data_IF_937808561265
#
_entry.id   IF_937808561265
#
_cell.length_a   1.000
_cell.length_b   1.000
_cell.length_c   1.000
_cell.angle_alpha   90.00
_cell.angle_beta   90.00
_cell.angle_gamma   90.00
#
_symmetry.space_group_name_H-M   'P 1'
#
loop_
_entity.id
_entity.type
_entity.pdbx_description
1 polymer ?
#
# COMPACT_ATOMS: atom_id res chain seq x y z
N UNK A 1 17.88 -21.59 9.10
CA UNK A 1 18.10 -20.47 8.14
C UNK A 1 19.31 -19.64 7.91
N UNK A 2 19.83 -19.80 6.40
CA UNK A 2 20.77 -19.81 6.12
C UNK A 2 21.01 -17.77 5.98
N UNK A 3 22.02 -17.42 6.42
CA UNK A 3 21.80 -16.22 6.70
C UNK A 3 21.73 -15.31 5.11
N UNK A 4 21.15 -14.78 4.36
CA UNK A 4 20.26 -14.17 3.41
C UNK A 4 21.80 -13.21 3.39
N UNK A 5 22.57 -13.29 2.49
CA UNK A 5 23.84 -12.01 2.56
C UNK A 5 23.08 -10.30 2.35
N UNK A 6 23.44 -9.45 3.00
CA UNK A 6 22.46 -8.35 2.98
C UNK A 6 22.74 -7.96 1.63
N UNK A 7 21.46 -7.20 0.49
CA UNK A 7 21.95 -6.90 -0.76
C UNK A 7 22.65 -5.92 -0.62
N UNK A 8 23.76 -5.68 -1.78
CA UNK A 8 24.63 -4.66 -2.38
C UNK A 8 23.34 -3.71 -2.41
N UNK A 9 23.23 -2.16 -1.56
CA UNK A 9 22.49 -1.22 -1.87
C UNK A 9 22.44 -0.49 -3.26
N UNK A 10 22.20 -0.36 -4.21
CA UNK A 10 22.09 0.46 -5.38
C UNK A 10 21.08 1.84 -5.09
N UNK A 11 22.28 2.92 -6.03
CA UNK A 11 20.86 3.70 -6.20
C UNK A 11 19.83 3.67 -7.24
N UNK A 12 18.44 4.34 -7.05
CA UNK A 12 17.53 3.68 -7.89
C UNK A 12 17.63 4.72 -9.35
N UNK A 13 17.91 3.83 -10.74
CA UNK A 13 18.07 4.47 -11.89
C UNK A 13 17.01 4.29 -12.17
N UNK A 14 16.54 5.48 -13.25
CA UNK A 14 15.32 5.17 -14.24
C UNK A 14 15.92 3.88 -15.88
N UNK A 15 15.38 2.76 -15.63
CA UNK A 15 15.24 1.65 -16.31
C UNK A 15 16.15 0.53 -15.88
N UNK A 16 16.32 0.53 -14.20
CA UNK A 16 17.01 -0.11 -13.72
C UNK A 16 16.08 -1.14 -13.83
N UNK A 17 16.10 -2.82 -13.93
CA UNK A 17 14.95 -4.05 -13.88
C UNK A 17 15.19 -5.00 -12.73
N UNK A 18 14.42 -5.19 -11.59
CA UNK A 18 14.42 -6.37 -10.76
C UNK A 18 14.97 -7.41 -11.11
N UNK A 19 15.25 -7.90 -10.44
CA UNK A 19 16.12 -9.99 -10.32
C UNK A 19 14.39 -10.25 -10.56
N UNK A 20 14.71 -11.22 -11.48
CA UNK A 20 14.02 -12.79 -11.94
C UNK A 20 13.41 -12.97 -10.54
N UNK A 21 12.00 -13.28 -10.37
CA UNK A 21 11.76 -14.34 -9.02
C UNK A 21 10.50 -14.76 -9.22
N UNK A 22 10.33 -16.07 -8.67
CA UNK A 22 8.87 -16.56 -7.96
C UNK A 22 8.22 -16.00 -6.77
N UNK A 23 7.22 -15.46 -6.48
CA UNK A 23 6.31 -15.40 -5.60
C UNK A 23 4.90 -16.31 -5.78
N UNK A 24 4.62 -16.77 -4.22
CA UNK A 24 3.43 -16.92 -3.63
C UNK A 24 2.93 -16.60 -2.57
N UNK A 25 1.49 -16.50 -2.49
CA UNK A 25 0.86 -16.38 -0.87
C UNK A 25 0.57 -17.39 -0.37
N UNK A 26 0.58 -17.83 0.60
CA UNK A 26 0.38 -19.35 1.29
C UNK A 26 -1.37 -18.29 2.24
N UNK A 27 -1.50 -19.31 2.62
CA UNK A 27 -2.68 -19.44 3.03
C UNK A 27 -2.82 -18.79 4.65
N UNK A 28 -1.92 -19.66 5.50
CA UNK A 28 -1.55 -18.93 7.02
C UNK A 28 -0.62 -17.78 6.65
N UNK A 29 0.10 -16.75 5.39
CA UNK A 29 0.63 -15.82 5.62
C UNK A 29 -0.32 -14.73 5.16
N UNK A 30 -1.45 -14.76 4.53
CA UNK A 30 -2.89 -14.07 4.29
C UNK A 30 -3.61 -14.23 5.42
N UNK A 31 -3.95 -15.06 5.84
CA UNK A 31 -4.46 -15.09 7.19
C UNK A 31 -3.64 -14.36 8.34
N UNK A 32 -2.76 -14.47 8.78
CA UNK A 32 -1.62 -13.99 9.95
C UNK A 32 -2.01 -12.72 9.66
N UNK A 33 -1.66 -11.88 8.63
CA UNK A 33 -1.86 -10.58 8.14
C UNK A 33 -3.00 -9.84 8.31
N UNK A 34 -3.66 -10.49 7.78
CA UNK A 34 -5.29 -10.32 7.92
C UNK A 34 -5.79 -10.13 9.42
N UNK A 35 -5.34 -11.14 10.10
CA UNK A 35 -6.08 -10.80 11.39
C UNK A 35 -4.97 -9.76 12.41
N UNK A 36 -4.11 -9.85 11.91
CA UNK A 36 -3.48 -8.41 12.38
C UNK A 36 -3.60 -6.79 12.01
N UNK A 37 -4.48 -7.16 10.67
CA UNK A 37 -5.24 -5.66 10.55
C UNK A 37 -6.62 -6.20 11.12
N UNK A 38 -7.19 -7.00 11.93
CA UNK A 38 -8.46 -7.06 12.52
C UNK A 38 -9.67 -7.50 11.58
N UNK A 39 -9.35 -8.19 9.77
CA UNK A 39 -9.97 -8.52 9.18
C UNK A 39 -9.86 -10.05 9.22
N UNK A 40 -11.16 -10.49 8.73
CA UNK A 40 -11.59 -11.64 8.18
C UNK A 40 -10.79 -12.42 7.05
N UNK A 41 -9.96 -13.23 7.25
CA UNK A 41 -9.83 -13.83 5.50
C UNK A 41 -10.52 -14.80 4.63
N UNK A 42 -11.69 -15.07 5.17
CA UNK A 42 -12.55 -15.90 4.91
C UNK A 42 -13.70 -15.37 3.31
N UNK A 43 -13.29 -13.69 3.75
CA UNK A 43 -14.03 -13.22 2.62
C UNK A 43 -13.43 -13.04 1.47
N UNK A 44 -12.33 -13.41 1.52
CA UNK A 44 -11.61 -13.78 0.24
C UNK A 44 -11.54 -15.08 -0.77
N UNK A 45 -12.15 -16.18 0.52
CA UNK A 45 -12.26 -17.67 -0.08
C UNK A 45 -10.98 -17.84 -0.46
N UNK A 46 -10.59 -18.57 -1.45
CA UNK A 46 -9.09 -19.01 -1.92
C UNK A 46 -8.55 -17.76 -2.85
N UNK A 47 -9.42 -16.54 -2.96
CA UNK A 47 -8.02 -15.44 -3.93
C UNK A 47 -7.34 -15.31 -2.97
N UNK A 48 -6.33 -14.81 -3.02
CA UNK A 48 -5.16 -13.35 -2.57
C UNK A 48 -5.84 -11.94 -2.23
N UNK A 49 -5.64 -11.94 -1.45
CA UNK A 49 -6.25 -10.23 -1.46
C UNK A 49 -5.47 -9.43 -2.14
N UNK A 50 -5.49 -8.65 -2.65
CA UNK A 50 -4.68 -7.76 -4.22
C UNK A 50 -3.93 -6.77 -3.40
N UNK A 51 -4.15 -6.19 -2.15
CA UNK A 51 -3.18 -5.29 -1.42
C UNK A 51 -2.22 -5.94 -0.69
N UNK A 52 -1.72 -7.31 -1.08
CA UNK A 52 -0.45 -7.71 -0.03
C UNK A 52 0.30 -7.53 -1.74
N UNK A 53 -0.53 -7.47 -2.96
CA UNK A 53 1.13 -6.94 -3.66
C UNK A 53 1.84 -5.94 -4.14
N UNK A 54 1.24 -4.89 -3.14
CA UNK A 54 1.65 -3.41 -2.86
C UNK A 54 2.82 -4.14 -1.93
N UNK A 55 3.03 -5.01 -1.23
CA UNK A 55 4.51 -5.10 0.12
C UNK A 55 5.03 -5.82 -0.96
N UNK A 56 4.85 -6.93 -1.71
CA UNK A 56 5.77 -7.68 -2.46
C UNK A 56 6.28 -6.92 -3.40
N UNK A 57 5.37 -5.83 -4.20
CA UNK A 57 6.04 -5.39 -4.61
C UNK A 57 7.45 -4.23 -4.49
N UNK A 58 7.87 -4.10 -3.01
CA UNK A 58 8.16 -3.33 -2.16
C UNK A 58 9.45 -4.31 -2.23
N UNK A 59 9.15 -5.54 -1.83
CA UNK A 59 10.23 -6.38 -1.67
C UNK A 59 11.02 -7.19 -2.75
N UNK A 60 10.43 -7.35 -3.98
CA UNK A 60 11.04 -7.51 -4.96
C UNK A 60 12.15 -6.53 -4.94
N UNK A 61 11.47 -5.21 -5.03
CA UNK A 61 12.76 -4.00 -4.67
C UNK A 61 13.93 -4.06 -4.18
N UNK A 62 13.42 -4.49 -3.18
CA UNK A 62 14.60 -4.71 -1.86
C UNK A 62 15.55 -5.86 -2.41
N UNK A 63 14.82 -7.30 -2.57
CA UNK A 63 15.93 -7.78 -2.98
C UNK A 63 16.51 -7.91 -4.17
N UNK A 64 16.05 -6.83 -4.97
CA UNK A 64 16.92 -6.24 -6.14
C UNK A 64 18.14 -5.43 -5.75
N UNK A 65 18.25 -4.93 -4.19
CA UNK A 65 19.17 -3.87 -4.08
C UNK A 65 18.79 -2.31 -3.88
N UNK A 66 17.46 -2.12 -4.17
CA UNK A 66 16.95 -0.92 -4.02
C UNK A 66 16.35 -1.07 -2.80
N UNK A 67 16.97 0.02 -1.88
CA UNK A 67 16.49 -0.02 -0.31
C UNK A 67 15.04 0.93 -0.40
N UNK A 68 14.17 0.04 0.48
CA UNK A 68 12.64 1.04 0.68
C UNK A 68 13.11 1.86 2.12
N UNK A 69 14.13 1.54 3.22
CA UNK A 69 14.25 2.42 4.49
C UNK A 69 14.20 4.08 4.18
N UNK A 70 12.94 4.53 4.88
CA UNK A 70 12.58 5.70 5.41
C UNK A 70 11.85 6.66 3.86
N UNK A 71 11.60 5.33 2.79
CA UNK A 71 10.67 5.70 2.15
C UNK A 71 9.43 5.94 1.76
N UNK A 72 8.26 6.70 1.76
CA UNK A 72 7.23 7.31 1.66
C UNK A 72 6.21 6.84 0.49
N UNK A 73 5.24 6.36 0.58
CA UNK A 73 4.53 6.27 -0.61
C UNK A 73 3.98 7.28 -0.67
N UNK A 74 3.64 7.65 -2.15
CA UNK A 74 2.39 8.64 -2.42
C UNK A 74 1.02 8.37 -2.88
N UNK A 75 1.71 7.60 -3.89
CA UNK A 75 0.61 6.71 -4.68
C UNK A 75 0.51 5.36 -5.25
N UNK A 76 -0.68 4.83 -5.16
CA UNK A 76 -0.15 3.20 -5.41
C UNK A 76 -1.14 3.09 -6.47
N UNK A 77 -0.69 2.87 -7.56
CA UNK A 77 -2.03 2.22 -8.97
C UNK A 77 -2.01 0.55 -8.76
N UNK A 78 -3.05 0.12 -8.50
CA UNK A 78 -3.12 -1.01 -8.00
C UNK A 78 -4.24 -1.88 -9.04
N UNK A 79 -3.84 -2.68 -10.16
CA UNK A 79 -5.09 -3.26 -10.95
C UNK A 79 -4.45 -4.91 -10.96
N UNK A 80 -6.39 -5.25 -10.71
CA UNK A 80 -6.15 -6.86 -10.64
C UNK A 80 -6.74 -7.31 -12.34
N UNK A 81 -5.94 -8.03 -13.01
CA UNK A 81 -6.38 -8.26 -14.13
C UNK A 81 -7.17 -9.51 -14.29
N UNK A 82 -6.77 -10.54 -13.29
CA UNK A 82 -7.20 -11.74 -12.82
C UNK A 82 -7.02 -12.15 -11.81
N UNK A 83 -7.95 -12.75 -10.88
CA UNK A 83 -8.10 -13.03 -9.55
C UNK A 83 -6.61 -13.98 -9.47
N UNK A 84 -5.67 -13.90 -8.28
CA UNK A 84 -4.49 -14.25 -7.38
C UNK A 84 -5.32 -15.20 -6.73
N UNK A 85 -5.06 -16.51 -7.29
CA UNK A 85 -5.20 -17.75 -6.06
C UNK A 85 -4.28 -18.27 -5.22
N UNK A 86 -4.85 -18.22 -3.94
CA UNK A 86 -3.49 -18.87 -2.87
C UNK A 86 -2.94 -20.22 -3.31
N UNK A 87 -1.41 -20.25 -2.92
CA UNK A 87 -0.30 -20.79 -3.42
C UNK A 87 -0.11 -20.99 -5.33
N UNK A 88 -0.77 -19.74 -5.74
CA UNK A 88 -0.25 -19.99 -6.93
C UNK A 88 1.04 -19.10 -7.07
N UNK A 89 2.14 -19.76 -8.01
CA UNK A 89 3.69 -19.27 -8.62
C UNK A 89 3.66 -18.31 -9.65
N UNK A 90 3.58 -17.24 -8.88
CA UNK A 90 3.84 -15.76 -10.16
C UNK A 90 5.11 -15.32 -10.19
N UNK A 91 5.73 -15.58 -11.43
CA UNK A 91 6.56 -14.83 -11.89
C UNK A 91 6.62 -13.18 -11.80
N UNK A 92 7.37 -12.30 -11.39
CA UNK A 92 7.75 -10.74 -11.07
C UNK A 92 8.70 -10.40 -11.98
N UNK A 93 8.14 -9.16 -12.61
CA UNK A 93 8.86 -8.72 -13.46
C UNK A 93 8.50 -6.79 -12.79
N UNK A 94 9.30 -6.53 -12.54
CA UNK A 94 9.75 -5.22 -12.01
C UNK A 94 10.99 -3.99 -12.77
N UNK A 95 10.50 -3.07 -12.59
CA UNK A 95 11.23 -1.56 -13.48
C UNK A 95 11.15 0.14 -12.91
N UNK A 96 12.37 0.34 -12.77
CA UNK A 96 12.36 1.78 -12.18
C UNK A 96 11.99 2.75 -13.15
N UNK A 97 10.60 3.45 -13.53
CA UNK A 97 10.87 4.17 -14.88
C UNK A 97 10.88 5.48 -14.68
N UNK A 98 11.11 6.52 -13.39
CA UNK A 98 11.70 7.67 -13.18
C UNK A 98 12.30 7.90 -12.20
N UNK A 99 13.03 8.50 -12.11
CA UNK A 99 13.81 9.22 -11.19
C UNK A 99 13.78 10.74 -10.95
N UNK A 100 13.64 11.44 -9.92
CA UNK A 100 13.29 13.12 -9.98
C UNK A 100 13.96 13.67 -8.99
N UNK A 101 14.56 14.19 -8.84
CA UNK A 101 14.63 15.24 -7.86
C UNK A 101 13.66 16.35 -7.61
N UNK A 102 13.31 16.41 -6.54
CA UNK A 102 11.36 17.44 -6.43
C UNK A 102 12.18 18.24 -4.82
N UNK A 103 11.67 19.48 -4.54
CA UNK A 103 12.08 19.82 -3.31
C UNK A 103 11.71 19.69 -2.00
N UNK A 104 11.46 18.42 -2.07
CA UNK A 104 11.04 17.52 -0.88
C UNK A 104 12.10 16.14 -0.70
N UNK A 105 12.96 15.68 -1.88
CA UNK A 105 13.64 14.50 -1.44
C UNK A 105 13.59 14.26 -3.25
N UNK A 106 13.64 12.54 -3.25
CA UNK A 106 14.34 12.19 -4.15
C UNK A 106 12.81 10.94 -4.37
N UNK A 107 12.32 11.79 -5.74
CA UNK A 107 10.77 11.19 -6.01
C UNK A 107 11.32 9.43 -7.12
N UNK A 108 10.54 8.78 -6.39
CA UNK A 108 11.03 7.29 -7.42
C UNK A 108 9.57 7.04 -7.95
N UNK A 109 9.40 6.49 -9.35
CA UNK A 109 8.23 5.75 -9.80
C UNK A 109 8.78 4.47 -10.23
N UNK A 110 7.92 3.45 -9.54
CA UNK A 110 8.76 1.84 -10.50
C UNK A 110 7.03 1.47 -10.88
N UNK A 111 7.06 0.10 -11.72
CA UNK A 111 6.12 -0.36 -12.15
C UNK A 111 6.49 -1.74 -11.93
N UNK A 112 5.58 -2.83 -11.08
CA UNK A 112 5.69 -4.51 -10.97
C UNK A 112 4.70 -4.89 -11.43
N UNK A 113 4.57 -5.95 -12.33
CA UNK A 113 3.90 -6.52 -12.54
C UNK A 113 3.94 -7.98 -11.87
N UNK A 114 2.94 -8.91 -11.60
CA UNK A 114 2.91 -10.12 -11.02
C UNK A 114 2.56 -11.08 -12.64
N UNK A 115 3.13 -11.91 -13.45
CA UNK A 115 2.77 -13.14 -14.38
C UNK A 115 2.21 -13.77 -13.65
N UNK A 116 1.16 -15.28 -14.61
CA UNK A 116 1.00 -16.30 -14.22
C UNK A 116 2.47 -17.19 -15.36
N UNK A 117 1.95 -18.52 -14.88
CA UNK A 117 3.12 -19.33 -15.72
C UNK A 117 2.87 -18.91 -17.25
N UNK A 118 1.45 -18.66 -17.62
CA UNK A 118 1.23 -18.38 -19.05
C UNK A 118 1.89 -17.26 -19.86
N UNK A 119 2.55 -15.78 -18.71
CA UNK A 119 2.87 -14.65 -19.12
C UNK A 119 1.89 -13.74 -18.88
N UNK A 120 0.50 -14.12 -18.68
CA UNK A 120 -0.68 -13.36 -18.56
C UNK A 120 -0.25 -12.65 -17.18
N UNK A 121 -0.43 -11.29 -17.25
CA UNK A 121 -0.73 -10.28 -15.89
C UNK A 121 -1.90 -10.20 -15.08
N UNK A 122 -1.47 -11.13 -14.01
CA UNK A 122 -2.35 -10.91 -13.00
C UNK A 122 -2.66 -10.31 -12.21
N UNK A 123 -1.66 -9.32 -11.46
CA UNK A 123 -1.69 -7.96 -10.96
C UNK A 123 -0.44 -7.02 -11.15
N UNK A 124 -0.63 -5.80 -11.35
CA UNK A 124 -0.07 -4.16 -11.81
C UNK A 124 -0.40 -3.66 -11.01
N UNK A 125 1.05 -3.24 -9.76
CA UNK A 125 1.18 -2.60 -8.87
C UNK A 125 2.40 -1.59 -9.61
N UNK A 126 2.01 -0.07 -9.58
CA UNK A 126 2.71 0.95 -10.00
C UNK A 126 2.77 2.01 -9.26
N UNK A 127 4.03 2.49 -8.21
CA UNK A 127 3.99 3.21 -7.31
C UNK A 127 5.01 4.25 -7.44
N UNK A 128 4.22 5.39 -6.97
CA UNK A 128 5.45 6.73 -6.83
C UNK A 128 5.84 7.00 -4.72
N UNK A 129 7.33 6.86 -5.33
CA UNK A 129 7.94 7.05 -3.67
C UNK A 129 8.22 8.02 -3.62
N UNK A 130 8.52 8.64 -2.73
CA UNK A 130 9.53 9.92 -1.87
C UNK A 130 10.16 9.47 -1.11
N UNK A 131 11.55 9.57 -0.99
CA UNK A 131 12.73 9.54 -0.22
C UNK A 131 12.75 11.34 0.73
N UNK A 132 12.89 11.61 1.67
CA UNK A 132 12.56 12.89 1.99
C UNK A 132 14.21 13.18 2.43
N UNK A 133 14.32 14.32 1.84
CA UNK A 133 15.67 15.10 2.11
C UNK A 133 15.12 15.99 3.65
N UNK A 134 15.63 15.35 4.89
CA UNK A 134 15.01 15.63 6.10
C UNK A 134 15.68 16.86 6.26
N UNK A 135 17.00 17.65 5.38
CA UNK A 135 17.24 19.19 5.47
C UNK A 135 16.24 20.12 5.05
N UNK A 136 15.96 19.43 3.70
CA UNK A 136 14.26 20.31 3.05
C UNK A 136 13.16 20.17 3.75
N UNK A 137 12.86 19.14 4.57
CA UNK A 137 11.45 19.00 5.49
C UNK A 137 11.69 20.44 6.44
N UNK A 138 12.65 20.78 7.03
CA UNK A 138 12.57 22.12 8.03
C UNK A 138 12.59 23.67 7.50
N UNK A 139 12.85 23.41 6.22
CA UNK A 139 12.60 24.73 4.97
C UNK A 139 10.39 25.09 4.43
N UNK A 140 9.93 24.69 4.91
CA UNK A 140 8.59 24.83 4.73
C UNK A 140 8.38 25.16 3.14
N UNK A 141 9.46 24.11 2.52
CA UNK A 141 9.08 24.63 0.45
C UNK A 141 7.62 23.98 0.83
N UNK A 142 6.82 24.46 0.14
CA UNK A 142 5.34 23.93 -0.84
C UNK A 142 5.57 22.70 -0.56
N UNK A 143 3.86 21.96 -0.46
CA UNK A 143 4.28 20.96 -1.20
C UNK A 143 3.91 20.30 -2.28
N UNK A 144 5.40 19.91 -2.90
CA UNK A 144 5.04 20.09 -4.43
C UNK A 144 3.58 19.66 -4.97
N UNK A 145 3.19 19.66 -5.97
CA UNK A 145 2.34 19.01 -6.61
C UNK A 145 2.02 17.30 -6.12
N UNK A 146 0.99 17.84 -4.95
CA UNK A 146 0.46 17.05 -4.42
C UNK A 146 -1.21 16.57 -5.55
N UNK A 147 -1.25 15.72 -5.82
CA UNK A 147 -2.54 15.41 -6.40
C UNK A 147 -3.78 16.38 -5.86
N UNK A 148 -4.87 16.45 -6.21
CA UNK A 148 -5.89 17.06 -5.75
C UNK A 148 -6.66 15.86 -4.82
N UNK A 149 -6.98 16.10 -3.55
CA UNK A 149 -8.09 15.60 -2.81
C UNK A 149 -8.80 14.79 -4.04
N UNK A 150 -9.55 13.60 -3.92
CA UNK A 150 -10.09 12.87 -4.17
C UNK A 150 -11.64 13.34 -3.62
N UNK A 151 -11.79 13.53 -1.92
CA UNK A 151 -13.23 13.60 -0.98
C UNK A 151 -12.24 15.08 -0.69
N UNK A 152 -13.54 15.59 -0.95
CA UNK A 152 -13.64 17.15 -0.59
C UNK A 152 -13.95 17.31 0.74
N UNK A 153 -15.12 16.48 1.10
CA UNK A 153 -15.86 16.34 2.51
C UNK A 153 -15.72 15.22 2.73
N UNK A 154 -15.31 14.82 4.09
CA UNK A 154 -15.17 13.07 4.92
C UNK A 154 -17.59 12.98 5.13
N UNK A 155 -18.38 13.75 4.88
CA UNK A 155 -19.28 13.86 4.84
C UNK A 155 -20.38 13.29 3.67
N UNK A 156 -19.25 13.05 2.62
CA UNK A 156 -19.86 12.56 1.30
C UNK A 156 -19.83 11.14 1.34
N UNK A 157 -18.65 10.36 2.13
CA UNK A 157 -18.86 8.97 2.49
C UNK A 157 -19.93 8.58 3.50
N UNK A 158 -20.51 7.43 2.95
CA UNK A 158 -21.08 6.34 3.84
C UNK A 158 -19.92 5.21 4.78
N UNK A 159 -19.61 5.67 5.84
CA UNK A 159 -19.32 4.83 7.50
C UNK A 159 -19.28 4.03 7.62
N UNK A 160 -18.08 3.01 7.46
CA UNK A 160 -18.56 1.36 8.27
C UNK A 160 -18.15 1.72 9.25
N UNK A 161 -18.03 0.49 10.45
CA UNK A 161 -17.66 0.58 12.04
C UNK A 161 -16.64 1.14 11.83
N UNK A 162 -16.14 1.27 13.32
CA UNK A 162 -14.85 1.83 13.71
C UNK A 162 -13.45 0.74 14.03
N UNK A 163 -12.51 0.76 13.79
CA UNK A 163 -10.94 -0.10 14.03
C UNK A 163 -10.30 0.65 14.25
N UNK A 164 -9.56 -0.27 15.59
CA UNK A 164 -8.58 0.39 16.39
C UNK A 164 -7.63 -0.60 15.83
N UNK A 165 -6.59 0.39 15.95
CA UNK A 165 -5.11 -0.02 15.78
C UNK A 165 -4.24 -0.11 16.92
N UNK A 166 -3.48 -0.77 16.84
CA UNK A 166 -2.78 -1.27 18.31
C UNK A 166 -1.14 -1.64 17.88
N UNK A 167 -0.23 -0.90 18.73
CA UNK A 167 1.27 -1.22 18.09
C UNK A 167 1.28 -2.53 18.41
N UNK A 168 0.84 -3.58 18.57
CA UNK A 168 0.74 -4.65 18.58
C UNK A 168 0.59 -5.23 16.83
N UNK A 169 -0.72 -4.72 16.92
CA UNK A 169 -1.40 -5.37 15.98
C UNK A 169 -0.21 -4.72 14.55
N UNK A 170 0.28 -3.38 14.39
CA UNK A 170 1.02 -2.90 13.39
C UNK A 170 2.59 -3.40 13.40
N UNK A 171 3.08 -3.75 14.26
CA UNK A 171 4.30 -4.60 14.56
C UNK A 171 4.10 -6.30 13.90
N UNK A 172 2.98 -6.91 13.90
CA UNK A 172 2.78 -8.25 13.60
C UNK A 172 1.95 -8.27 12.28
N UNK A 173 2.04 -6.95 11.54
CA UNK A 173 1.61 -6.84 10.32
C UNK A 173 3.14 -6.20 9.47
N UNK A 174 4.07 -5.39 9.83
CA UNK A 174 4.85 -4.86 9.24
C UNK A 174 5.99 -6.02 9.09
N UNK A 175 6.19 -6.18 7.79
CA UNK A 175 7.37 -7.28 7.20
C UNK A 175 8.12 -6.87 6.20
N UNK A 176 7.72 -5.65 6.02
CA UNK A 176 8.45 -4.99 4.57
C UNK A 176 9.66 -4.41 4.70
N UNK A 177 10.54 -4.45 5.63
CA UNK A 177 12.26 -3.52 6.25
C UNK A 177 12.14 -2.44 6.25
N UNK A 178 11.14 -1.59 6.56
CA UNK A 178 10.89 -0.18 6.56
C UNK A 178 10.98 -0.18 8.25
N UNK A 179 11.63 0.06 8.52
CA UNK A 179 11.40 0.43 10.46
C UNK A 179 10.46 1.41 11.04
N UNK A 180 10.56 2.42 10.37
CA UNK A 180 9.67 3.60 10.57
C UNK A 180 8.01 2.94 11.01
N UNK A 181 7.49 1.55 10.79
CA UNK A 181 6.14 1.24 11.07
C UNK A 181 6.51 0.68 12.21
N UNK A 182 7.16 -0.14 12.71
CA UNK A 182 7.52 -0.84 13.94
C UNK A 182 8.41 -0.64 15.08
N UNK A 183 9.76 0.87 14.63
CA UNK A 183 10.32 1.15 15.77
C UNK A 183 10.12 2.55 16.01
N UNK A 184 9.90 2.85 17.58
CA UNK A 184 9.29 4.49 17.87
C UNK A 184 10.68 5.21 17.10
N UNK A 185 12.09 5.20 17.84
CA UNK A 185 12.75 5.28 17.08
C UNK A 185 13.66 5.67 15.95
N UNK A 186 12.78 5.60 15.02
CA UNK A 186 13.27 5.49 13.27
C UNK A 186 11.88 6.52 13.35
N UNK A 187 10.77 6.16 13.71
CA UNK A 187 9.54 6.84 13.21
C UNK A 187 9.82 8.71 13.64
N UNK A 188 10.66 8.63 14.92
CA UNK A 188 10.90 9.63 15.44
C UNK A 188 12.24 10.55 14.84
N UNK A 189 13.11 9.47 14.29
CA UNK A 189 14.36 10.40 13.07
C UNK A 189 13.33 10.90 11.92
N UNK A 190 12.27 10.26 11.65
CA UNK A 190 11.83 10.55 10.50
C UNK A 190 10.41 11.82 10.65
N UNK A 191 11.03 12.79 11.69
CA UNK A 191 10.02 13.54 12.18
C UNK A 191 8.20 12.98 12.02
N UNK A 192 8.20 11.40 13.12
CA UNK A 192 7.02 11.24 12.88
C UNK A 192 6.90 10.59 14.89
N UNK A 193 5.64 11.49 15.21
CA UNK A 193 5.41 11.35 16.98
C UNK A 193 5.25 9.76 17.12
N UNK A 194 5.06 8.84 16.39
CA UNK A 194 5.16 7.46 16.96
C UNK A 194 5.55 6.71 15.37
N UNK A 195 5.27 5.34 15.14
CA UNK A 195 5.27 4.38 14.24
C UNK A 195 3.72 4.53 13.37
N UNK A 196 4.00 4.18 12.42
CA UNK A 196 2.67 4.61 11.05
C UNK A 196 2.40 3.70 10.72
N UNK A 197 1.57 3.06 10.17
CA UNK A 197 1.28 2.22 9.44
C UNK A 197 1.83 2.30 7.93
N UNK A 198 1.99 0.63 7.40
CA UNK A 198 2.91 0.56 6.68
C UNK A 198 1.48 0.69 5.03
N UNK A 199 1.70 1.26 4.17
CA UNK A 199 0.69 1.64 2.96
C UNK A 199 -0.35 0.74 2.74
N UNK A 200 0.62 -0.60 2.94
CA UNK A 200 -0.29 -1.58 2.39
C UNK A 200 -1.29 -2.36 3.86
N UNK A 201 -1.36 -1.85 4.67
CA UNK A 201 -2.33 -2.24 5.93
C UNK A 201 -3.54 -1.33 5.47
N UNK A 202 -3.40 -0.09 5.77
CA UNK A 202 -4.38 1.03 4.86
C UNK A 202 -5.33 0.28 3.89
N UNK A 203 -4.70 -0.60 2.98
CA UNK A 203 -5.40 -1.00 1.62
C UNK A 203 -6.23 -2.08 1.47
N UNK A 204 -5.51 -3.15 2.76
CA UNK A 204 -6.72 -4.35 3.02
C UNK A 204 -7.73 -4.05 3.64
N UNK A 205 -7.69 -2.42 4.15
CA UNK A 205 -9.45 -2.44 4.93
C UNK A 205 -10.34 -1.88 3.27
N UNK A 206 -9.75 -1.01 2.70
CA UNK A 206 -10.55 -1.21 1.17
C UNK A 206 -10.71 -2.01 0.80
N UNK A 207 -9.94 -2.55 0.06
CA UNK A 207 -10.04 -4.26 -0.27
C UNK A 207 -10.80 -5.45 0.04
N UNK A 208 -10.77 -5.44 1.55
CA UNK A 208 -12.00 -6.00 1.92
C UNK A 208 -13.21 -5.55 2.24
N UNK A 209 -13.27 -4.16 2.19
CA UNK A 209 -14.61 -3.64 2.02
C UNK A 209 -15.55 -4.44 0.37
N UNK A 210 -14.47 -3.99 -0.22
CA UNK A 210 -14.77 -4.78 -1.97
C UNK A 210 -15.18 -6.16 -2.06
N UNK A 211 -14.90 -6.63 -1.15
CA UNK A 211 -15.02 -8.46 -1.39
C UNK A 211 -16.19 -8.69 -0.37
N UNK A 212 -16.00 -8.14 0.97
CA UNK A 212 -17.15 -8.38 1.43
C UNK A 212 -19.00 -7.75 0.92
N UNK A 213 -18.81 -7.00 -0.18
CA UNK A 213 -19.76 -6.59 -0.88
C UNK A 213 -20.13 -7.78 -2.23
N UNK A 214 -18.89 -8.42 -3.02
CA UNK A 214 -19.32 -9.43 -3.73
C UNK A 214 -17.68 -9.31 -3.98
N UNK A 215 -17.44 -10.61 -4.87
CA UNK A 215 -16.40 -10.97 -5.44
C UNK A 215 -16.09 -10.22 -6.72
N UNK A 216 -15.11 -9.36 -7.45
CA UNK A 216 -14.73 -9.02 -8.11
C UNK A 216 -13.62 -9.79 -9.28
N UNK A 217 -14.02 -9.63 -10.74
CA UNK A 217 -13.31 -10.45 -11.74
C UNK A 217 -12.20 -9.38 -12.16
N UNK A 218 -12.18 -8.01 -12.06
CA UNK A 218 -11.32 -7.20 -12.46
C UNK A 218 -11.49 -5.92 -11.80
N UNK A 219 -10.66 -4.79 -11.35
CA UNK A 219 -10.41 -4.25 -10.60
C UNK A 219 -9.36 -2.79 -11.34
N UNK A 220 -9.57 -1.71 -11.58
CA UNK A 220 -8.07 -0.65 -11.61
C UNK A 220 -8.59 0.30 -10.37
N UNK A 221 -7.38 0.28 -9.68
CA UNK A 221 -7.34 1.74 -8.97
C UNK A 221 -6.00 2.41 -8.92
N UNK A 222 -6.98 3.29 -8.68
CA UNK A 222 -5.35 4.69 -7.68
C UNK A 222 -5.46 5.14 -5.92
N UNK A 223 -4.54 5.06 -5.51
CA UNK A 223 -4.57 5.11 -4.34
C UNK A 223 -3.63 5.98 -4.10
N UNK A 224 -3.91 6.88 -3.05
CA UNK A 224 -3.39 7.83 -2.68
C UNK A 224 -3.13 7.79 -0.86
N UNK A 225 -1.86 8.34 -0.53
CA UNK A 225 -1.54 8.27 0.77
C UNK A 225 -1.28 9.43 1.62
N UNK A 226 -2.69 9.96 1.93
CA UNK A 226 -3.08 11.78 2.24
C UNK A 226 -2.19 12.10 3.48
N UNK A 227 -2.22 11.39 4.78
CA UNK A 227 -1.97 11.59 5.89
C UNK A 227 -1.20 10.47 6.24
N UNK A 228 -0.01 10.71 7.41
CA UNK A 228 0.55 9.28 8.63
C UNK A 228 -0.87 8.81 9.14
N UNK A 229 -1.09 7.19 9.30
CA UNK A 229 -1.68 7.04 10.31
C UNK A 229 -0.79 6.27 11.01
N UNK A 230 -1.15 6.48 12.59
CA UNK A 230 -0.63 6.25 13.78
C UNK A 230 -0.51 4.85 14.21
N UNK A 231 -0.17 4.10 14.92
CA UNK A 231 -0.40 2.37 15.07
C UNK A 231 -1.42 2.46 16.21
N UNK A 232 -2.12 3.54 16.85
CA UNK A 232 -2.90 3.78 18.24
C UNK A 232 -3.89 4.57 17.73
N UNK A 233 -4.15 4.93 16.45
CA UNK A 233 -5.27 5.51 16.20
C UNK A 233 -6.71 4.57 15.77
N UNK A 234 -7.53 5.34 15.95
CA UNK A 234 -9.00 4.73 15.47
C UNK A 234 -9.57 5.24 13.88
N UNK A 235 -10.12 4.17 13.15
CA UNK A 235 -9.90 4.41 12.20
C UNK A 235 -11.47 3.72 11.37
N UNK A 236 -11.56 4.59 10.31
CA UNK A 236 -13.04 3.63 9.68
C UNK A 236 -12.82 4.17 8.44
N UNK A 237 -13.76 3.35 7.57
CA UNK A 237 -13.70 3.10 5.94
C UNK A 237 -15.32 3.42 5.52
N UNK A 238 -14.96 4.74 5.01
CA UNK A 238 -16.02 5.33 4.11
C UNK A 238 -15.92 4.94 2.55
N UNK A 239 -17.21 4.88 2.26
CA UNK A 239 -17.48 4.49 0.68
C UNK A 239 -18.55 5.67 0.22
N UNK A 240 -18.04 6.51 -1.41
CA UNK A 240 -18.85 7.59 -1.71
C UNK A 240 -20.58 6.66 -1.83
N UNK A 241 -21.77 7.20 -1.81
CA UNK A 241 -23.23 6.25 -2.25
C UNK A 241 -23.31 6.14 -3.09
N UNK A 242 -22.71 6.09 -4.28
CA UNK A 242 -23.05 5.36 -5.24
C UNK A 242 -21.78 4.26 -5.09
N UNK A 243 -22.40 2.69 -4.85
CA UNK A 243 -21.26 1.82 -3.90
C UNK A 243 -21.02 1.00 -4.86
N UNK A 244 -19.46 0.88 -5.06
CA UNK A 244 -19.02 -0.29 -5.66
C UNK A 244 -19.16 -0.15 -7.65
N UNK A 245 -19.22 0.90 -8.23
CA UNK A 245 -19.57 0.65 -9.72
C UNK A 245 -17.97 1.86 -9.98
N UNK A 246 -17.86 1.91 -11.20
CA UNK A 246 -16.80 2.76 -11.40
C UNK A 246 -16.87 4.25 -11.21
N UNK A 247 -15.21 4.49 -10.57
CA UNK A 247 -15.29 5.98 -10.34
C UNK A 247 -15.89 5.99 -8.75
N UNK A 248 -15.94 4.87 -8.17
CA UNK A 248 -16.28 4.83 -6.71
C UNK A 248 -14.51 5.22 -5.52
N UNK A 249 -15.25 6.61 -4.55
CA UNK A 249 -14.46 6.96 -4.43
C UNK A 249 -14.31 6.14 -2.68
N UNK A 250 -13.38 5.57 -1.94
CA UNK A 250 -13.40 5.17 -0.51
C UNK A 250 -11.99 5.80 -0.19
N UNK A 251 -12.34 5.75 1.34
CA UNK A 251 -11.10 6.01 2.07
C UNK A 251 -11.27 5.85 3.78
N UNK A 252 -9.46 5.36 3.85
CA UNK A 252 -9.33 4.95 5.37
C UNK A 252 -9.09 6.59 5.78
N UNK A 253 -10.57 6.79 6.87
CA UNK A 253 -10.72 8.02 7.55
C UNK A 253 -10.11 7.80 9.55
N UNK A 254 -9.34 8.77 9.36
CA UNK A 254 -8.83 8.58 10.59
C UNK A 254 -9.94 9.33 11.72
N UNK A 255 -10.67 8.45 12.81
CA UNK A 255 -11.72 9.06 13.73
C UNK A 255 -10.95 9.49 14.68
N UNK A 256 -10.77 10.58 14.43
CA UNK A 256 -9.77 11.45 15.92
C UNK A 256 -11.29 12.62 15.68
N UNK A 257 -11.53 13.47 17.52
CA UNK A 257 -11.90 14.49 17.61
C UNK A 257 -10.74 14.89 17.83
N UNK A 258 -11.36 16.93 17.19
CA UNK A 258 -12.76 17.26 17.05
C UNK A 258 -13.06 16.85 15.35
N UNK A 259 -12.25 16.42 14.47
CA UNK A 259 -12.17 16.55 12.96
C UNK A 259 -11.64 15.21 12.49
N UNK A 260 -12.53 14.59 11.49
CA UNK A 260 -12.14 13.31 11.00
C UNK A 260 -11.43 13.79 9.86
N UNK A 261 -10.11 13.05 9.74
CA UNK A 261 -9.15 13.69 8.70
C UNK A 261 -8.56 12.35 7.68
N UNK A 262 -8.86 12.01 6.59
CA UNK A 262 -8.37 10.93 5.44
C UNK A 262 -7.10 10.94 5.74
N UNK A 263 -6.81 9.32 5.56
CA UNK A 263 -5.88 9.11 5.88
C UNK A 263 -5.05 8.39 4.70
N UNK A 264 -5.68 7.52 4.23
CA UNK A 264 -5.57 6.82 2.28
C UNK A 264 -7.01 7.33 1.76
N UNK A 265 -6.98 7.90 0.30
CA UNK A 265 -7.79 7.73 -0.47
C UNK A 265 -7.54 6.74 -1.79
N UNK A 266 -8.82 6.40 -2.06
CA UNK A 266 -8.98 4.91 -3.40
C UNK A 266 -10.01 5.64 -4.26
N UNK A 267 -9.30 5.60 -5.52
CA UNK A 267 -10.30 5.97 -6.85
C UNK A 267 -10.28 4.86 -7.16
N UNK A 268 -11.23 3.90 -7.13
CA UNK A 268 -11.78 2.42 -8.27
C UNK A 268 -12.04 3.21 -9.16
N UNK A 269 -11.02 3.08 -10.21
CA UNK A 269 -11.88 3.68 -11.41
C UNK A 269 -12.50 2.87 -12.26
N UNK A 270 -12.18 1.60 -12.21
CA UNK A 270 -13.41 0.49 -12.71
C UNK A 270 -13.04 -0.67 -11.87
N UNK A 271 -14.22 -1.56 -12.04
CA UNK A 271 -14.74 -2.87 -11.31
C UNK A 271 -15.73 -3.53 -11.96
N UNK A 272 -15.23 -4.81 -12.68
CA UNK A 272 -15.73 -5.65 -12.69
C UNK A 272 -16.32 -6.98 -11.76
N UNK A 273 -17.91 -7.43 -12.21
CA UNK A 273 -18.09 -8.50 -10.88
C UNK A 273 -18.72 -9.94 -12.08
N UNK A 274 -18.42 -10.82 -11.05
CA UNK A 274 -18.78 -12.09 -11.51
C UNK A 274 -20.62 -12.28 -11.83
#
# INVERSE_FOLDING_TARGET
MAGQAKPEWQEPVPGFRYAEEEISVSLDFQHERLRACGLESSVFGTDVDPAFFIGLAIQAGIRSGISAEGNINMLQGLTMHKRPVLGQELAVSGEILSVANVPRGLRVETDVAFLSNDGDRVISARRVSLKPNMEAVSTKLGAGERPASLISDVKELSMGGIMELTPRAVRDYSVEGNSIHYEEEAAARAGFRAPIIGGGMGVHYLTHAIWSKRTPTFFDADIFFRRPIFWDEKLRIGVSKEQFVSETKMAVVKDSLPEKKIGTEMLLKMIEWD
#
